data_IF_103698764114
#
_entry.id   IF_103698764114
#
_cell.length_a   1.000
_cell.length_b   1.000
_cell.length_c   1.000
_cell.angle_alpha   90.00
_cell.angle_beta   90.00
_cell.angle_gamma   90.00
#
_symmetry.space_group_name_H-M   'P 1'
#
loop_
_entity.id
_entity.type
_entity.pdbx_description
1 polymer ?
#
# COMPACT_ATOMS: atom_id res chain seq x y z
N UNK A 1 61.61 -11.96 1.42
CA UNK A 1 60.59 -13.04 1.85
C UNK A 1 60.42 -12.93 3.00
N UNK A 2 60.53 -11.71 3.99
CA UNK A 2 59.53 -11.76 5.49
C UNK A 2 58.44 -11.00 5.64
N UNK A 3 58.09 -10.61 4.67
CA UNK A 3 56.65 -9.29 4.47
C UNK A 3 55.50 -10.80 4.40
N UNK A 4 55.66 -11.74 3.43
CA UNK A 4 54.61 -12.26 3.58
C UNK A 4 53.96 -13.21 4.61
N UNK A 5 55.22 -13.46 5.29
CA UNK A 5 54.80 -14.66 6.95
C UNK A 5 54.25 -13.84 8.19
N UNK A 6 54.11 -12.36 7.98
CA UNK A 6 53.72 -11.57 9.28
C UNK A 6 51.91 -11.66 8.85
N UNK A 7 52.16 -11.30 7.40
CA UNK A 7 50.66 -11.04 7.05
C UNK A 7 49.13 -12.13 7.38
N UNK A 8 50.04 -13.40 7.50
CA UNK A 8 49.59 -14.82 7.13
C UNK A 8 49.13 -15.03 8.77
N UNK A 9 50.12 -14.60 9.37
CA UNK A 9 49.96 -14.78 11.29
C UNK A 9 48.96 -13.84 11.73
N UNK A 10 48.87 -12.74 11.15
CA UNK A 10 47.57 -11.98 11.89
C UNK A 10 46.57 -12.24 11.21
N UNK A 11 45.64 -12.43 10.12
CA UNK A 11 44.88 -13.36 9.81
C UNK A 11 44.46 -14.58 10.67
N UNK A 12 45.72 -15.09 10.64
CA UNK A 12 44.56 -16.37 12.22
C UNK A 12 44.86 -15.95 13.24
N UNK A 13 45.53 -15.15 13.86
CA UNK A 13 45.10 -14.85 15.25
C UNK A 13 43.64 -13.87 15.24
N UNK A 14 43.35 -13.09 14.30
CA UNK A 14 42.21 -12.50 14.33
C UNK A 14 40.75 -13.54 14.06
N UNK A 15 41.52 -14.75 13.33
CA UNK A 15 40.31 -15.82 13.21
C UNK A 15 40.10 -16.50 14.42
N UNK A 16 40.85 -16.88 15.22
CA UNK A 16 41.11 -17.98 16.30
C UNK A 16 40.56 -16.56 17.48
N UNK A 17 40.34 -15.35 17.79
CA UNK A 17 39.82 -14.33 18.81
C UNK A 17 38.23 -14.47 18.33
N UNK A 18 37.76 -14.24 16.87
CA UNK A 18 36.55 -14.52 16.35
C UNK A 18 35.60 -16.14 17.19
N UNK A 19 36.45 -17.04 17.34
CA UNK A 19 35.72 -18.36 17.91
C UNK A 19 36.26 -18.11 18.94
N UNK A 20 36.41 -18.06 19.57
CA UNK A 20 36.31 -17.81 21.19
C UNK A 20 35.63 -17.09 21.62
N UNK A 21 34.94 -15.67 20.85
CA UNK A 21 34.03 -15.04 21.55
C UNK A 21 32.49 -15.64 20.96
N UNK A 22 32.65 -16.23 20.11
CA UNK A 22 31.02 -17.35 20.18
C UNK A 22 31.08 -18.70 20.98
N UNK A 23 31.97 -18.49 21.55
CA UNK A 23 31.98 -20.14 22.57
C UNK A 23 31.92 -18.85 24.01
N UNK A 24 31.62 -18.13 24.11
CA UNK A 24 31.30 -17.37 25.65
C UNK A 24 29.89 -16.73 26.53
N UNK A 25 28.71 -17.14 25.46
CA UNK A 25 27.65 -16.73 24.78
C UNK A 25 26.69 -18.08 25.68
N UNK A 26 26.38 -17.95 26.48
CA UNK A 26 25.33 -19.36 27.49
C UNK A 26 24.30 -19.48 26.56
N UNK A 27 24.06 -20.89 26.18
CA UNK A 27 22.72 -21.14 25.83
C UNK A 27 21.18 -21.05 26.40
N UNK A 28 21.44 -20.21 27.42
CA UNK A 28 20.60 -19.99 28.56
C UNK A 28 19.65 -19.01 28.19
N UNK A 29 19.36 -18.28 27.61
CA UNK A 29 18.51 -17.53 27.00
C UNK A 29 16.99 -17.22 26.12
N UNK A 30 16.91 -18.55 25.79
CA UNK A 30 15.75 -19.41 25.11
C UNK A 30 14.78 -20.26 26.13
N UNK A 31 14.88 -19.93 27.40
CA UNK A 31 14.12 -20.96 28.41
C UNK A 31 13.59 -20.13 29.50
N UNK A 32 12.39 -19.01 29.02
CA UNK A 32 11.70 -18.01 29.64
C UNK A 32 11.11 -17.09 28.78
N UNK A 33 10.16 -17.66 28.30
CA UNK A 33 8.66 -16.91 28.16
C UNK A 33 8.07 -17.47 27.16
N UNK A 34 7.47 -18.80 27.42
CA UNK A 34 6.65 -19.71 27.22
C UNK A 34 5.25 -19.17 28.37
N UNK A 35 4.73 -17.94 28.15
CA UNK A 35 3.58 -17.80 28.67
C UNK A 35 2.52 -18.61 28.48
N UNK A 36 2.22 -19.97 28.89
CA UNK A 36 0.95 -20.36 29.15
C UNK A 36 0.01 -19.34 29.40
N UNK A 37 -1.05 -18.71 28.50
CA UNK A 37 -2.40 -18.09 28.59
C UNK A 37 -3.70 -18.93 29.10
N UNK A 38 -3.07 -19.24 30.35
CA UNK A 38 -4.98 -19.25 31.14
C UNK A 38 -5.90 -18.14 30.96
N UNK A 39 -7.03 -18.63 30.45
CA UNK A 39 -8.09 -17.20 30.57
C UNK A 39 -8.32 -17.22 31.80
N UNK A 40 -8.25 -16.02 32.44
CA UNK A 40 -8.45 -15.40 33.47
C UNK A 40 -9.55 -14.59 33.25
N UNK A 41 -10.63 -15.62 33.82
CA UNK A 41 -12.24 -14.50 34.34
C UNK A 41 -12.51 -14.09 35.29
N UNK A 42 -12.05 -12.95 34.49
CA UNK A 42 -11.95 -11.19 34.91
C UNK A 42 -13.44 -10.52 35.13
N UNK A 43 -14.12 -10.51 35.42
CA UNK A 43 -15.39 -9.66 34.94
C UNK A 43 -14.67 -8.42 35.66
N UNK A 44 -14.34 -7.66 34.49
CA UNK A 44 -13.84 -6.13 34.39
C UNK A 44 -15.62 -5.04 34.30
N UNK A 45 -15.95 -4.38 35.08
CA UNK A 45 -16.37 -3.64 35.07
C UNK A 45 -16.16 -2.57 34.13
N UNK A 46 -16.58 -2.67 32.99
CA UNK A 46 -15.56 -1.32 31.93
C UNK A 46 -16.74 -0.18 31.88
N UNK A 47 -15.95 0.39 32.33
CA UNK A 47 -16.03 1.97 32.35
C UNK A 47 -15.02 2.83 31.39
N UNK A 48 -14.37 2.38 30.35
CA UNK A 48 -14.05 2.93 29.56
C UNK A 48 -14.30 3.15 28.36
N UNK A 49 -14.35 4.67 27.84
CA UNK A 49 -14.78 4.84 26.36
C UNK A 49 -13.91 4.24 25.60
N UNK A 50 -13.94 3.54 24.66
CA UNK A 50 -13.16 3.24 23.70
C UNK A 50 -13.57 3.90 22.69
N UNK A 51 -12.82 4.94 22.22
CA UNK A 51 -12.50 5.64 21.12
C UNK A 51 -12.33 4.33 20.27
N UNK A 52 -13.31 4.66 19.29
CA UNK A 52 -13.25 3.66 18.19
C UNK A 52 -12.23 4.32 17.18
N UNK A 53 -10.54 3.69 16.78
CA UNK A 53 -10.13 4.67 15.62
C UNK A 53 -10.80 4.60 14.54
N UNK A 54 -10.55 5.95 13.69
CA UNK A 54 -11.13 6.37 12.37
C UNK A 54 -9.89 6.10 11.93
N UNK A 55 -9.75 5.91 10.41
CA UNK A 55 -8.51 5.90 9.27
C UNK A 55 -9.18 6.48 8.51
N UNK A 56 -8.54 7.21 7.55
CA UNK A 56 -8.34 7.60 6.56
C UNK A 56 -7.40 7.52 5.50
N UNK A 57 -7.32 7.14 4.30
CA UNK A 57 -6.42 6.64 3.34
C UNK A 57 -6.75 7.63 1.92
N UNK A 58 -5.79 8.53 1.78
CA UNK A 58 -5.66 9.47 0.53
C UNK A 58 -5.64 8.29 -0.34
N UNK A 59 -5.55 7.68 -1.34
CA UNK A 59 -5.18 7.24 -2.76
C UNK A 59 -5.44 7.65 -3.73
N UNK A 60 -4.27 7.85 -4.73
CA UNK A 60 -4.18 8.39 -5.82
C UNK A 60 -3.78 7.46 -7.28
N UNK A 61 -5.08 7.33 -7.80
CA UNK A 61 -4.46 6.36 -9.27
C UNK A 61 -3.45 7.15 -10.85
N UNK A 62 -3.59 5.85 -11.67
CA UNK A 62 -2.86 6.38 -12.69
C UNK A 62 -2.01 7.52 -12.80
N UNK A 63 -0.97 7.89 -11.81
CA UNK A 63 0.22 8.27 -11.78
C UNK A 63 1.46 7.55 -12.49
N UNK A 64 3.04 8.16 -12.11
CA UNK A 64 3.09 9.34 -11.99
C UNK A 64 3.10 10.45 -12.99
N UNK A 65 2.87 11.86 -12.61
CA UNK A 65 2.52 12.44 -13.85
C UNK A 65 3.28 14.31 -12.88
N UNK A 66 3.08 14.94 -13.86
CA UNK A 66 3.49 16.04 -13.01
C UNK A 66 1.55 16.68 -12.28
N UNK A 67 1.14 16.12 -12.48
CA UNK A 67 0.51 16.22 -11.01
C UNK A 67 0.40 15.90 -10.02
N UNK A 68 0.89 14.45 -10.04
CA UNK A 68 1.29 14.05 -8.99
C UNK A 68 2.52 14.29 -8.26
N UNK A 69 3.36 15.24 -8.67
CA UNK A 69 4.72 16.50 -8.03
C UNK A 69 3.83 17.38 -7.45
N UNK A 70 3.01 18.10 -7.87
CA UNK A 70 1.90 19.18 -7.38
C UNK A 70 1.29 18.84 -5.99
N UNK A 71 0.60 17.60 -5.89
CA UNK A 71 -0.32 16.36 -4.97
C UNK A 71 1.08 16.33 -4.28
N UNK A 72 2.41 16.28 -3.96
CA UNK A 72 3.45 15.44 -3.06
C UNK A 72 3.37 17.44 -2.17
N UNK A 73 3.44 18.09 -3.38
CA UNK A 73 4.02 19.32 -2.24
C UNK A 73 2.82 20.09 -1.10
N UNK A 74 1.23 19.66 -1.73
CA UNK A 74 -0.03 19.76 -1.01
C UNK A 74 0.15 18.25 0.47
N UNK A 75 0.84 17.48 0.05
CA UNK A 75 0.55 16.55 1.29
C UNK A 75 1.79 16.62 2.31
N UNK A 76 2.56 17.26 1.85
CA UNK A 76 3.84 17.89 2.26
C UNK A 76 3.35 18.64 3.23
N UNK A 77 2.65 20.08 2.83
CA UNK A 77 2.24 20.82 3.46
C UNK A 77 1.12 21.03 4.61
N UNK A 78 0.35 19.67 4.47
CA UNK A 78 -0.74 19.13 5.25
C UNK A 78 -0.15 18.34 6.24
N UNK A 79 1.00 17.81 6.00
CA UNK A 79 1.76 16.91 6.94
C UNK A 79 0.71 15.26 6.97
N UNK A 80 0.36 14.79 6.08
CA UNK A 80 0.00 13.73 6.03
C UNK A 80 0.28 12.55 4.26
N UNK A 81 0.22 11.57 4.73
CA UNK A 81 0.73 10.24 3.87
C UNK A 81 -0.55 10.08 3.19
N UNK A 82 -0.02 9.56 2.09
CA UNK A 82 -0.52 9.04 1.14
C UNK A 82 -0.53 7.61 0.08
N UNK A 83 -1.08 7.07 -0.66
CA UNK A 83 -1.28 5.75 -1.29
C UNK A 83 -0.97 6.02 -3.17
N UNK A 84 -0.31 5.75 -4.09
CA UNK A 84 -0.57 5.96 -5.17
C UNK A 84 0.02 5.09 -5.93
N UNK A 85 -1.26 4.50 -6.74
CA UNK A 85 -1.38 3.00 -7.07
C UNK A 85 -0.51 3.42 -8.92
N UNK A 86 0.42 3.32 -9.06
CA UNK A 86 0.97 3.41 -10.05
C UNK A 86 0.86 2.65 -11.88
N UNK A 87 0.86 3.28 -12.55
CA UNK A 87 0.78 3.04 -14.25
C UNK A 87 2.12 2.77 -14.64
N UNK A 88 2.58 1.44 -14.69
CA UNK A 88 4.43 1.44 -15.10
C UNK A 88 4.60 2.30 -16.04
N UNK A 89 3.57 2.27 -17.38
CA UNK A 89 4.00 3.35 -18.65
C UNK A 89 4.03 4.55 -18.21
N UNK A 90 3.69 4.84 -17.10
CA UNK A 90 3.64 6.72 -16.52
C UNK A 90 4.56 6.60 -16.06
N UNK A 91 5.74 5.90 -15.38
CA UNK A 91 7.01 5.82 -14.90
C UNK A 91 8.42 6.37 -15.83
N UNK A 92 7.79 6.21 -17.20
CA UNK A 92 8.76 6.64 -18.14
C UNK A 92 8.78 7.98 -18.35
N UNK A 93 10.30 8.64 -17.90
CA UNK A 93 10.39 10.29 -18.02
C UNK A 93 10.20 10.98 -16.55
N UNK A 94 9.15 10.00 -15.41
CA UNK A 94 8.62 10.57 -14.17
C UNK A 94 9.67 9.64 -13.43
N UNK A 95 10.31 9.24 -13.81
CA UNK A 95 10.98 8.43 -12.26
C UNK A 95 11.92 9.19 -11.15
N UNK A 96 11.91 10.31 -11.16
CA UNK A 96 12.20 11.37 -10.23
C UNK A 96 10.86 11.93 -9.06
N UNK A 97 9.97 11.56 -10.22
CA UNK A 97 8.59 12.06 -9.16
C UNK A 97 8.39 10.55 -8.31
N UNK A 98 8.35 9.43 -9.24
CA UNK A 98 8.37 7.84 -8.05
C UNK A 98 9.36 7.91 -7.10
N UNK A 99 10.99 8.34 -7.19
CA UNK A 99 11.60 8.82 -5.97
C UNK A 99 10.87 9.30 -4.66
N UNK A 100 10.09 10.83 -5.46
CA UNK A 100 9.61 11.33 -4.82
C UNK A 100 8.57 11.23 -3.66
N UNK A 101 7.35 10.39 -4.37
CA UNK A 101 6.88 9.39 -3.73
C UNK A 101 7.75 8.52 -2.63
N UNK A 102 8.55 7.52 -2.80
CA UNK A 102 9.07 6.58 -2.48
C UNK A 102 9.75 7.32 -0.91
N UNK A 103 10.67 8.69 -1.21
CA UNK A 103 11.66 9.17 -0.32
C UNK A 103 10.62 9.92 1.22
N UNK A 104 9.45 10.37 0.36
CA UNK A 104 8.67 11.20 1.02
C UNK A 104 7.94 10.22 2.08
N UNK A 105 7.50 9.21 1.93
CA UNK A 105 7.24 7.70 2.56
C UNK A 105 5.64 7.61 2.95
N UNK A 106 5.21 7.81 1.12
CA UNK A 106 3.91 7.38 1.06
C UNK A 106 3.97 6.39 0.58
N UNK A 107 2.80 5.23 0.62
CA UNK A 107 2.97 3.95 -0.06
C UNK A 107 2.59 3.96 -1.40
N UNK A 108 2.93 2.82 -2.31
CA UNK A 108 3.21 2.28 -3.42
C UNK A 108 2.27 1.40 -3.78
N UNK A 109 1.55 1.52 -4.56
CA UNK A 109 0.93 0.14 -5.08
C UNK A 109 0.69 0.10 -6.84
N UNK A 110 0.01 -0.76 -7.19
CA UNK A 110 0.58 -1.11 -8.58
C UNK A 110 -0.95 -1.25 -9.44
N UNK A 111 -0.81 -0.37 -10.54
CA UNK A 111 -2.01 0.17 -11.92
C UNK A 111 -1.78 -0.77 -12.61
N UNK A 112 -1.51 -2.04 -12.72
CA UNK A 112 -0.31 -2.60 -14.53
C UNK A 112 0.46 -1.60 -14.73
N UNK A 113 1.08 -2.47 -15.59
CA UNK A 113 1.70 -1.35 -16.57
C UNK A 113 1.02 -0.88 -17.83
N UNK A 114 0.10 -1.21 -18.33
CA UNK A 114 -0.44 -1.20 -19.64
C UNK A 114 -1.32 0.48 -19.68
N UNK A 115 -2.21 -0.11 -18.21
CA UNK A 115 -3.72 0.52 -17.78
C UNK A 115 -4.84 0.36 -19.25
N UNK A 116 -4.55 -0.90 -20.55
CA UNK A 116 -5.18 -1.38 -21.16
C UNK A 116 -6.51 -2.50 -20.99
N UNK A 117 -7.40 -2.05 -20.60
CA UNK A 117 -8.37 -3.11 -20.45
C UNK A 117 -8.90 -3.82 -20.86
N UNK A 118 -8.47 -3.54 -22.50
CA UNK A 118 -8.55 -5.44 -23.14
C UNK A 118 -7.51 -6.29 -23.18
N UNK A 119 -6.72 -5.73 -22.80
CA UNK A 119 -5.21 -6.41 -23.05
C UNK A 119 -4.90 -6.79 -21.04
N UNK A 120 -4.92 -6.59 -19.96
CA UNK A 120 -4.54 -6.15 -18.86
C UNK A 120 -5.81 -7.65 -18.31
N UNK A 121 -7.27 -7.79 -18.72
CA UNK A 121 -7.97 -8.63 -18.52
C UNK A 121 -8.24 -9.73 -19.50
N UNK A 122 -7.56 -10.13 -20.28
CA UNK A 122 -7.70 -11.30 -21.10
C UNK A 122 -7.72 -12.61 -20.33
N UNK A 123 -6.82 -12.59 -19.14
CA UNK A 123 -6.25 -13.45 -18.56
C UNK A 123 -6.27 -13.11 -17.09
N UNK A 124 -6.31 -13.64 -15.69
CA UNK A 124 -5.61 -13.50 -14.92
C UNK A 124 -4.14 -13.59 -14.95
N UNK A 125 -3.37 -14.55 -15.51
CA UNK A 125 -1.80 -14.45 -15.70
C UNK A 125 -1.86 -12.76 -16.59
N UNK A 126 -2.26 -12.71 -17.42
CA UNK A 126 -1.57 -11.24 -18.51
C UNK A 126 -2.08 -9.82 -16.88
N UNK A 127 -2.71 -10.02 -16.15
CA UNK A 127 -2.88 -9.27 -15.27
C UNK A 127 -2.01 -9.12 -14.46
N UNK A 128 -1.62 -10.56 -13.56
CA UNK A 128 -0.28 -10.52 -12.57
C UNK A 128 0.94 -10.46 -13.79
N UNK A 129 1.07 -10.44 -14.64
CA UNK A 129 2.33 -10.21 -15.86
C UNK A 129 2.32 -9.18 -15.94
N UNK A 130 1.12 -8.20 -15.64
CA UNK A 130 1.37 -6.28 -15.97
C UNK A 130 2.07 -6.08 -14.50
N UNK A 131 0.83 -6.18 -13.32
CA UNK A 131 1.56 -5.69 -12.07
C UNK A 131 3.05 -6.55 -11.77
N UNK A 132 3.76 -7.56 -12.07
CA UNK A 132 4.69 -7.72 -11.99
C UNK A 132 5.88 -7.29 -12.58
N UNK A 133 5.39 -6.78 -13.88
CA UNK A 133 6.29 -5.75 -14.98
C UNK A 133 6.82 -4.11 -14.00
N UNK A 134 5.52 -3.79 -13.76
CA UNK A 134 5.46 -2.64 -12.78
C UNK A 134 6.39 -2.71 -11.79
N UNK A 135 6.19 -3.60 -10.76
CA UNK A 135 7.06 -4.28 -9.91
C UNK A 135 8.38 -3.55 -9.96
N UNK A 136 9.10 -4.09 -10.91
CA UNK A 136 10.53 -4.86 -11.53
C UNK A 136 10.53 -3.31 -11.34
N UNK A 137 10.28 -2.23 -12.20
CA UNK A 137 10.80 -1.28 -12.83
C UNK A 137 10.78 -0.19 -11.42
N UNK A 138 9.99 -0.19 -10.63
CA UNK A 138 9.56 0.39 -8.76
C UNK A 138 10.84 0.04 -8.29
N UNK A 139 11.08 -1.43 -8.05
CA UNK A 139 12.43 -1.86 -7.73
C UNK A 139 13.31 -1.49 -7.91
N UNK A 140 13.73 -1.56 -9.25
CA UNK A 140 14.94 -0.77 -9.97
C UNK A 140 15.16 0.96 -9.49
N UNK A 141 14.16 1.53 -9.29
CA UNK A 141 14.42 3.07 -9.17
C UNK A 141 14.37 3.56 -7.60
N UNK A 142 13.39 2.48 -6.70
CA UNK A 142 13.07 2.69 -5.22
C UNK A 142 13.82 1.70 -4.51
N UNK A 143 14.30 0.48 -4.78
CA UNK A 143 14.76 -0.45 -4.11
C UNK A 143 13.40 -1.23 -3.11
N UNK A 144 12.36 -0.85 -3.56
CA UNK A 144 11.19 -1.07 -2.72
C UNK A 144 10.25 -2.08 -3.79
N UNK A 145 9.80 -3.06 -3.78
CA UNK A 145 9.11 -4.52 -4.19
C UNK A 145 7.07 -4.36 -3.23
N UNK A 146 6.66 -3.40 -4.64
CA UNK A 146 5.02 -3.26 -3.45
C UNK A 146 4.52 -4.48 -4.39
N UNK A 147 3.47 -4.75 -2.97
CA UNK A 147 2.96 -6.03 -3.29
C UNK A 147 1.11 -5.10 -3.11
N UNK A 148 1.00 -4.18 -2.71
CA UNK A 148 -0.56 -3.45 -3.09
C UNK A 148 -0.88 -3.43 -4.33
N UNK A 149 -2.21 -4.03 -4.52
CA UNK A 149 -2.73 -3.69 -6.10
C UNK A 149 -4.06 -2.78 -5.83
N UNK A 150 -4.38 -2.15 -7.39
CA UNK A 150 -5.87 -2.03 -7.84
C UNK A 150 -5.66 -2.25 -9.18
N UNK A 151 -6.77 -2.96 -9.34
CA UNK A 151 -7.42 -3.02 -10.18
C UNK A 151 -8.06 -1.44 -11.22
N UNK A 152 -7.72 -1.49 -12.19
CA UNK A 152 -8.43 -0.53 -13.45
C UNK A 152 -9.78 -1.03 -13.24
N UNK A 153 -10.33 0.40 -12.83
CA UNK A 153 -11.90 0.64 -12.89
C UNK A 153 -12.35 -0.51 -11.33
N UNK A 154 -11.99 -1.09 -10.77
CA UNK A 154 -11.70 -1.47 -9.58
C UNK A 154 -12.21 -3.04 -9.54
N UNK A 155 -11.78 -3.99 -8.46
CA UNK A 155 -12.11 -5.32 -8.84
C UNK A 155 -13.61 -5.72 -9.06
N UNK A 156 -14.73 -4.96 -8.53
CA UNK A 156 -15.67 -5.53 -9.29
C UNK A 156 -16.30 -6.20 -10.28
N UNK A 157 -16.73 -7.43 -10.33
CA UNK A 157 -17.13 -8.43 -11.76
C UNK A 157 -15.90 -8.78 -12.40
N UNK A 158 -14.29 -8.04 -12.15
CA UNK A 158 -13.28 -8.46 -12.29
C UNK A 158 -12.13 -9.73 -11.15
N UNK A 159 -12.82 -10.03 -9.99
CA UNK A 159 -12.14 -10.62 -8.97
C UNK A 159 -13.01 -11.52 -8.78
N UNK A 160 -12.50 -13.24 -8.99
CA UNK A 160 -13.08 -14.14 -8.33
C UNK A 160 -12.57 -14.76 -7.56
N UNK A 161 -12.67 -15.87 -7.10
CA UNK A 161 -11.82 -17.15 -6.15
C UNK A 161 -10.69 -17.59 -6.19
N UNK A 162 -10.45 -17.41 -7.83
CA UNK A 162 -9.62 -18.18 -8.69
C UNK A 162 -8.77 -17.13 -8.79
N UNK A 163 -8.63 -15.89 -9.23
CA UNK A 163 -8.31 -14.84 -9.33
C UNK A 163 -7.72 -14.41 -8.27
N UNK A 164 -8.06 -13.97 -7.05
CA UNK A 164 -7.94 -13.78 -5.72
C UNK A 164 -6.48 -14.63 -5.56
N UNK A 165 -6.88 -16.40 -5.13
CA UNK A 165 -5.81 -16.90 -5.10
C UNK A 165 -4.83 -17.21 -5.60
N UNK A 166 -4.83 -16.88 -6.95
CA UNK A 166 -3.30 -16.28 -7.92
C UNK A 166 -2.87 -15.13 -7.55
N UNK A 167 -3.55 -14.53 -7.48
CA UNK A 167 -2.88 -12.94 -6.47
C UNK A 167 -2.35 -12.97 -5.48
N UNK A 168 -2.93 -13.68 -4.00
CA UNK A 168 -2.39 -14.16 -3.12
C UNK A 168 -1.27 -15.10 -3.30
N UNK A 169 -1.31 -16.33 -4.13
CA UNK A 169 0.38 -16.75 -4.36
C UNK A 169 1.34 -15.92 -5.12
N UNK A 170 0.98 -15.05 -5.67
CA UNK A 170 2.21 -13.65 -6.39
C UNK A 170 2.49 -12.83 -5.01
N UNK A 171 1.78 -12.91 -3.79
CA UNK A 171 1.83 -12.51 -2.50
C UNK A 171 1.44 -10.96 -3.05
N UNK A 172 0.59 -10.94 -4.03
CA UNK A 172 -0.29 -8.84 -4.00
C UNK A 172 -1.69 -9.66 -3.10
N UNK A 173 -1.40 -8.11 -2.74
CA UNK A 173 -2.53 -7.45 -1.38
C UNK A 173 -3.98 -7.04 -2.54
N UNK A 174 -5.01 -6.63 -2.20
CA UNK A 174 -6.34 -6.04 -3.40
C UNK A 174 -6.70 -4.82 -2.69
N UNK A 175 -6.85 -3.35 -3.06
CA UNK A 175 -7.41 -2.56 -2.63
C UNK A 175 -8.35 -1.56 -3.06
N UNK A 176 -9.52 -2.06 -3.34
CA UNK A 176 -10.63 -0.71 -3.67
C UNK A 176 -10.60 0.29 -2.76
N UNK A 177 -11.95 0.81 -2.86
CA UNK A 177 -12.29 2.10 -2.26
C UNK A 177 -13.96 1.92 -1.48
N UNK A 178 -13.56 2.98 -0.70
CA UNK A 178 -15.74 2.86 -0.01
C UNK A 178 -16.17 4.46 -0.32
N UNK A 179 -15.00 5.38 -0.91
CA UNK A 179 -15.17 7.19 -1.46
C UNK A 179 -14.93 7.12 -2.51
N UNK A 180 -15.51 7.71 -3.64
CA UNK A 180 -15.07 8.14 -4.84
C UNK A 180 -15.33 9.29 -4.93
N UNK A 181 -14.74 9.95 -5.67
CA UNK A 181 -14.65 11.43 -6.01
C UNK A 181 -15.13 11.68 -7.78
N UNK A 182 -15.21 10.69 -8.26
CA UNK A 182 -15.63 10.64 -9.17
C UNK A 182 -14.81 11.50 -10.49
N UNK A 183 -13.52 11.89 -9.98
CA UNK A 183 -12.75 12.67 -10.70
C UNK A 183 -11.96 11.82 -12.07
N UNK A 184 -11.60 10.81 -11.98
CA UNK A 184 -11.84 10.12 -12.80
C UNK A 184 -12.30 9.36 -13.86
N UNK A 185 -13.30 9.51 -13.58
CA UNK A 185 -14.81 9.66 -15.06
C UNK A 185 -15.14 11.04 -15.73
N UNK A 186 -14.66 12.00 -14.73
CA UNK A 186 -15.13 13.41 -15.60
C UNK A 186 -13.62 14.10 -14.45
N UNK A 187 -12.84 14.77 -15.19
CA UNK A 187 -11.53 15.44 -14.16
C UNK A 187 -12.22 16.96 -14.12
N UNK A 188 -13.05 17.21 -14.94
CA UNK A 188 -13.77 18.89 -15.02
C UNK A 188 -14.73 18.95 -14.18
N UNK A 189 -14.63 18.36 -13.36
CA UNK A 189 -16.00 18.88 -12.09
C UNK A 189 -15.18 19.28 -11.33
N UNK A 190 -16.04 20.50 -10.42
CA UNK A 190 -16.15 21.43 -9.75
C UNK A 190 -15.23 20.58 -8.42
N UNK A 191 -14.25 21.70 -7.97
CA UNK A 191 -13.46 21.02 -6.69
C UNK A 191 -14.59 21.22 -5.57
N UNK A 192 -15.78 21.95 -5.47
CA UNK A 192 -17.13 22.12 -4.73
C UNK A 192 -17.59 20.69 -4.85
N UNK A 193 -17.80 20.36 -6.04
CA UNK A 193 -18.02 18.91 -6.23
C UNK A 193 -17.45 17.25 -5.88
N UNK A 194 -16.20 18.11 -6.04
CA UNK A 194 -15.13 17.27 -5.32
C UNK A 194 -14.84 16.84 -4.35
N UNK A 195 -15.23 17.67 -3.64
CA UNK A 195 -15.14 17.92 -1.56
C UNK A 195 -17.02 17.33 -1.53
N UNK A 196 -17.63 17.67 -2.28
CA UNK A 196 -18.97 16.69 -1.75
C UNK A 196 -18.89 15.00 -2.09
N UNK A 197 -18.21 14.82 -2.72
CA UNK A 197 -17.80 13.69 -2.95
C UNK A 197 -17.58 12.61 -1.98
N UNK A 198 -16.45 13.58 -2.03
CA UNK A 198 -15.24 12.73 -0.73
C UNK A 198 -16.35 12.63 0.18
N UNK A 199 -16.98 13.26 0.74
CA UNK A 199 -17.67 13.14 2.36
C UNK A 199 -18.77 11.58 2.32
N UNK A 200 -18.94 10.82 1.06
CA UNK A 200 -20.00 10.00 0.90
C UNK A 200 -19.31 8.69 0.99
N UNK A 201 -18.96 8.37 2.10
CA UNK A 201 -18.17 6.69 2.54
C UNK A 201 -19.18 5.83 2.56
N UNK A 202 -19.62 4.51 1.66
CA UNK A 202 -20.19 3.75 1.68
C UNK A 202 -19.50 2.17 2.87
N UNK A 203 -20.52 1.64 3.26
CA UNK A 203 -20.21 0.86 4.16
C UNK A 203 -19.93 1.74 6.02
N UNK A 204 -18.17 0.48 6.32
CA UNK A 204 -17.92 0.93 7.24
C UNK A 204 -17.20 2.90 7.51
N UNK A 205 -17.86 3.60 8.62
CA UNK A 205 -17.29 4.81 8.27
C UNK A 205 -16.33 4.84 9.00
N UNK A 206 -15.71 4.22 9.63
CA UNK A 206 -14.69 4.25 10.71
C UNK A 206 -13.71 4.17 9.98
N UNK A 207 -13.62 3.81 8.65
CA UNK A 207 -12.40 3.51 7.64
C UNK A 207 -12.60 3.90 6.16
N UNK A 208 -12.44 5.35 5.53
CA UNK A 208 -12.25 5.78 4.24
C UNK A 208 -11.06 5.41 3.54
N UNK A 209 -11.28 4.33 2.15
CA UNK A 209 -10.45 4.47 1.15
C UNK A 209 -10.68 5.67 0.28
N UNK A 210 -10.46 6.72 -0.24
CA UNK A 210 -10.61 7.66 -1.20
C UNK A 210 -9.81 7.62 -2.21
N UNK A 211 -10.87 7.13 -3.39
CA UNK A 211 -10.42 6.94 -4.60
C UNK A 211 -10.23 8.41 -5.00
N UNK A 212 -9.20 8.88 -5.71
CA UNK A 212 -8.33 9.92 -6.90
C UNK A 212 -7.82 10.07 -7.65
N UNK A 213 -7.85 10.45 -8.64
CA UNK A 213 -6.63 10.37 -9.45
C UNK A 213 -5.55 11.49 -9.23
N UNK A 214 -4.17 11.06 -10.38
CA UNK A 214 -3.21 11.70 -10.41
C UNK A 214 -3.03 12.40 -11.86
N UNK A 215 -3.72 12.05 -13.22
CA UNK A 215 -3.52 11.79 -14.55
C UNK A 215 -3.53 13.47 -14.73
N UNK A 216 -2.86 14.08 -15.84
CA UNK A 216 -2.88 14.89 -16.10
C UNK A 216 -3.73 16.15 -16.29
N UNK A 217 -5.02 15.74 -16.35
CA UNK A 217 -6.27 16.22 -16.65
C UNK A 217 -6.59 16.42 -15.07
N UNK A 218 -6.45 15.90 -13.40
CA UNK A 218 -7.03 15.88 -12.17
C UNK A 218 -6.21 17.33 -11.64
N UNK A 219 -6.27 18.57 -12.21
CA UNK A 219 -6.17 19.53 -11.70
C UNK A 219 -6.87 20.21 -10.49
N UNK A 220 -8.10 19.80 -10.71
CA UNK A 220 -9.09 20.49 -9.54
C UNK A 220 -8.92 19.52 -8.77
N UNK A 221 -8.72 18.10 -8.55
CA UNK A 221 -7.93 17.37 -7.48
C UNK A 221 -7.67 18.00 -6.31
N UNK A 222 -6.22 18.25 -7.02
CA UNK A 222 -5.12 18.99 -6.19
C UNK A 222 -5.87 20.16 -5.43
N UNK A 223 -6.72 21.12 -6.14
CA UNK A 223 -7.49 22.60 -5.55
C UNK A 223 -8.25 21.62 -4.08
N UNK A 224 -8.48 20.72 -4.40
CA UNK A 224 -9.76 19.87 -3.70
C UNK A 224 -9.31 19.28 -2.47
N UNK A 225 -7.78 18.71 -2.50
CA UNK A 225 -7.07 18.15 -1.50
C UNK A 225 -7.04 18.67 0.39
N UNK A 226 -6.84 20.22 -0.26
CA UNK A 226 -6.68 20.99 1.46
C UNK A 226 -8.11 20.87 2.21
N UNK A 227 -9.19 21.17 1.60
CA UNK A 227 -10.57 20.96 2.06
C UNK A 227 -10.94 19.30 2.61
N UNK A 228 -10.49 18.32 1.40
CA UNK A 228 -10.67 16.96 1.91
C UNK A 228 -9.89 16.73 3.46
N UNK A 229 -8.58 16.83 3.34
CA UNK A 229 -7.97 16.66 4.22
C UNK A 229 -8.31 17.14 5.59
N UNK A 230 -8.76 18.62 5.47
CA UNK A 230 -9.53 19.52 6.60
C UNK A 230 -11.09 18.83 7.29
N UNK A 231 -11.34 18.23 6.21
CA UNK A 231 -12.59 17.71 6.49
C UNK A 231 -12.21 16.36 7.37
N UNK A 232 -11.96 15.13 7.00
CA UNK A 232 -11.31 14.16 7.86
C UNK A 232 -10.62 14.39 9.34
N UNK A 233 -9.74 15.56 9.27
CA UNK A 233 -9.09 15.64 9.99
C UNK A 233 -9.91 16.51 11.35
N UNK A 234 -10.99 16.83 11.13
CA UNK A 234 -12.50 17.65 11.95
C UNK A 234 -13.00 16.66 12.61
N UNK A 235 -13.25 15.67 11.69
CA UNK A 235 -14.22 14.27 12.29
C UNK A 235 -13.16 13.13 13.02
N UNK A 236 -12.32 13.81 13.27
CA UNK A 236 -10.70 12.65 14.44
C UNK A 236 -10.38 11.86 13.44
N UNK A 237 -10.33 11.54 12.08
CA UNK A 237 -9.46 10.78 11.79
C UNK A 237 -7.93 10.86 11.55
N UNK A 238 -7.96 9.30 11.97
CA UNK A 238 -5.97 9.60 11.73
C UNK A 238 -5.56 9.19 10.22
N UNK A 239 -4.47 10.23 9.40
CA UNK A 239 -4.31 9.50 7.71
C UNK A 239 -3.11 8.60 7.70
N UNK A 240 -3.19 7.53 6.92
CA UNK A 240 -2.13 6.40 6.89
C UNK A 240 -2.34 6.20 5.29
N UNK A 241 -1.03 5.80 4.76
CA UNK A 241 -0.73 5.57 3.86
C UNK A 241 -1.23 3.78 4.03
N UNK A 242 -1.58 3.35 3.10
CA UNK A 242 -1.72 1.35 2.73
C UNK A 242 -0.46 1.24 2.69
N UNK A 243 -0.16 0.00 3.76
CA UNK A 243 0.78 -1.04 3.93
C UNK A 243 0.34 -2.56 3.43
N UNK A 244 1.31 -3.28 3.37
CA UNK A 244 1.60 -4.72 3.52
C UNK A 244 0.57 -5.21 4.55
N UNK A 245 0.43 -4.37 6.18
CA UNK A 245 -0.19 -4.94 6.78
C UNK A 245 -1.62 -4.11 7.51
N UNK A 246 -1.74 -3.30 6.21
CA UNK A 246 -3.16 -2.83 6.02
C UNK A 246 -4.06 -4.10 5.72
N UNK A 247 -5.13 -4.32 6.14
CA UNK A 247 -6.54 -5.22 5.95
C UNK A 247 -6.89 -5.12 4.48
N UNK A 248 -6.72 -6.01 3.53
CA UNK A 248 -7.11 -5.97 2.43
C UNK A 248 -8.37 -5.34 2.10
N UNK A 249 -9.16 -4.62 1.32
CA UNK A 249 -10.66 -4.16 1.24
C UNK A 249 -10.80 -4.00 -0.65
N UNK A 250 -11.71 -5.24 -0.78
CA UNK A 250 -11.86 -5.11 -1.78
C UNK A 250 -13.45 -5.73 -2.26
N UNK A 251 -14.33 -5.45 -3.23
CA UNK A 251 -15.69 -5.90 -3.48
C UNK A 251 -15.90 -6.63 -3.58
N UNK A 252 -17.25 -7.35 -2.84
CA UNK A 252 -17.22 -8.65 -2.18
C UNK A 252 -17.56 -9.23 -3.89
N UNK A 253 -17.34 -10.69 -4.69
CA UNK A 253 -18.00 -11.21 -5.55
C UNK A 253 -18.34 -12.58 -4.84
N UNK A 254 -19.45 -12.70 -5.75
CA UNK A 254 -20.62 -14.25 -5.45
C UNK A 254 -19.60 -15.62 -5.16
N UNK A 255 -19.20 -15.96 -4.02
CA UNK A 255 -18.70 -17.52 -3.87
C UNK A 255 -19.90 -18.54 -4.69
N UNK A 256 -19.51 -19.02 -5.54
CA UNK A 256 -20.42 -20.59 -6.27
C UNK A 256 -20.58 -20.90 -4.81
N UNK A 257 -22.04 -20.55 -4.17
CA UNK A 257 -22.78 -21.76 -3.26
C UNK A 257 -23.00 -22.86 -4.01
N UNK A 258 -22.25 -23.95 -3.42
CA UNK A 258 -22.11 -24.91 -3.33
C UNK A 258 -23.40 -25.78 -4.50
N UNK A 259 -22.85 -26.01 -5.78
CA UNK A 259 -23.42 -27.25 -6.26
C UNK A 259 -23.88 -28.54 -5.63
N UNK A 260 -24.93 -28.51 -4.47
CA UNK A 260 -25.29 -29.73 -4.03
C UNK A 260 -25.44 -30.28 -5.00
N UNK A 261 -24.53 -31.42 -5.05
CA UNK A 261 -25.29 -32.99 -6.03
C UNK A 261 -26.57 -33.23 -5.58
N UNK A 262 -27.41 -33.12 -6.75
CA UNK A 262 -28.44 -34.46 -6.35
C UNK A 262 -28.55 -35.72 -6.78
#
# INVERSE_FOLDING_TARGET
LNFKKKNILFVFTTIIICFLFASIYPINYIKKNTQVFTPLNTSFKDSGDYKISKYVYLTFDDGPTIVTDVLLDVLKTENVRATFFIVGKEIVGNELILKRIYNEGHGIGLHTYSHNFKKIYRSTEEFVNEMKKTSNIIEEITGSTPKIIRFPGGSSKRLNAFTLTNLHKNNFKVYDWNVNLCDGVNPNLSVSQLIKNSKIIKGNKNVAIILMHCNSNNKNTVKALPCIIKHYRDLGYEFRAITENTPEYYYKFKTEKNLTVK
#
